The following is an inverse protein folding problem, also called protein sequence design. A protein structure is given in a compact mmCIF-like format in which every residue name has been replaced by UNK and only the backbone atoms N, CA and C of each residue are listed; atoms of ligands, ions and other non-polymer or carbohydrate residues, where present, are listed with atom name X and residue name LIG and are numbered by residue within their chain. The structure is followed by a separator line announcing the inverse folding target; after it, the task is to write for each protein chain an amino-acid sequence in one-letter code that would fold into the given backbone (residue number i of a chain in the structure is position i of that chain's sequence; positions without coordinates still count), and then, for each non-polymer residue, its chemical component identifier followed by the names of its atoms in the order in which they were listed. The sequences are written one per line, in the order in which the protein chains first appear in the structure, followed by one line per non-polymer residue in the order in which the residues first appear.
data_IF_776273362132
#
_entry.id   IF_776273362132
#
_cell.length_a   1.000
_cell.length_b   1.000
_cell.length_c   1.000
_cell.angle_alpha   90.00
_cell.angle_beta   90.00
_cell.angle_gamma   90.00
#
_symmetry.space_group_name_H-M   'P 1'
#
loop_
_entity.id
_entity.type
_entity.pdbx_description
1 polymer ?
#
# COMPACT_ATOMS: atom_id res chain seq x y z
N UNK A 1 -0.99 -17.98 8.73
CA UNK A 1 -1.66 -17.07 9.38
C UNK A 1 -2.77 -15.77 8.59
N UNK A 2 -3.70 -16.01 9.24
CA UNK A 2 -5.02 -15.21 9.10
C UNK A 2 -5.08 -13.88 8.53
N UNK A 3 -5.59 -13.10 7.64
CA UNK A 3 -5.32 -11.92 6.94
C UNK A 3 -6.48 -10.83 8.34
N UNK A 4 -5.42 -10.10 8.51
CA UNK A 4 -6.10 -9.10 9.58
C UNK A 4 -7.18 -8.06 8.40
N UNK A 5 -8.28 -8.69 9.33
CA UNK A 5 -9.50 -7.77 9.38
C UNK A 5 -9.77 -6.67 9.62
N UNK A 6 -9.52 -5.40 8.86
CA UNK A 6 -9.41 -3.91 8.94
C UNK A 6 -10.23 -3.19 10.57
N UNK A 7 -11.72 -4.37 10.75
CA UNK A 7 -12.64 -3.33 11.77
C UNK A 7 -11.85 -4.30 13.04
N UNK A 8 -10.87 -4.58 13.51
CA UNK A 8 -10.69 -4.88 14.67
C UNK A 8 -9.55 -4.04 15.43
N UNK A 9 -9.85 -3.13 16.39
CA UNK A 9 -8.97 -1.57 16.32
C UNK A 9 -7.70 -2.18 17.00
N UNK A 10 -6.77 -2.00 16.05
CA UNK A 10 -5.29 -2.55 16.16
C UNK A 10 -4.75 -2.08 15.28
N UNK A 11 -4.83 -1.20 14.40
CA UNK A 11 -4.12 -0.65 13.60
C UNK A 11 -3.79 1.31 12.83
N UNK A 12 -4.94 1.72 13.63
CA UNK A 12 -5.21 3.14 13.95
C UNK A 12 -5.98 3.10 12.83
N UNK A 13 -6.72 4.46 12.90
CA UNK A 13 -7.67 4.88 11.79
C UNK A 13 -6.65 5.93 10.85
N UNK A 14 -5.10 6.08 10.67
CA UNK A 14 -4.65 6.65 10.34
C UNK A 14 -4.35 5.56 9.06
N UNK A 15 -3.85 4.55 9.39
CA UNK A 15 -3.69 3.84 8.79
C UNK A 15 -5.00 2.85 7.69
N UNK A 16 -6.04 2.68 8.40
CA UNK A 16 -7.17 2.57 7.05
C UNK A 16 -7.25 3.12 6.37
N UNK A 17 -7.06 4.48 6.81
CA UNK A 17 -7.76 5.90 5.65
C UNK A 17 -6.73 5.81 4.32
N UNK A 18 -5.61 5.60 5.11
CA UNK A 18 -4.19 5.17 3.68
C UNK A 18 -4.45 3.68 2.97
N UNK A 19 -4.83 2.82 3.80
CA UNK A 19 -4.64 1.60 2.74
C UNK A 19 -6.06 1.46 2.09
N UNK A 20 -7.04 2.40 2.91
CA UNK A 20 -8.40 2.53 1.31
C UNK A 20 -7.92 3.26 0.43
N UNK A 21 -7.42 4.37 0.62
CA UNK A 21 -6.55 5.04 -0.18
C UNK A 21 -6.21 4.45 -1.44
N UNK A 22 -5.03 4.03 -0.83
CA UNK A 22 -4.35 3.10 -1.50
C UNK A 22 -4.63 1.93 -2.63
N UNK A 23 -5.79 1.38 -2.03
CA UNK A 23 -6.37 0.27 -2.74
C UNK A 23 -7.19 0.81 -3.73
N UNK A 24 -7.71 2.12 -3.44
CA UNK A 24 -8.98 2.59 -4.03
C UNK A 24 -8.38 3.30 -5.62
N UNK A 25 -7.37 3.44 -5.16
CA UNK A 25 -5.87 3.46 -6.40
C UNK A 25 -5.57 2.77 -7.19
N UNK A 26 -6.00 1.32 -7.25
CA UNK A 26 -5.41 -0.29 -7.98
C UNK A 26 -4.36 -1.00 -7.07
N UNK A 27 -3.92 -0.32 -6.17
CA UNK A 27 -2.91 -0.67 -5.24
C UNK A 27 -3.24 -2.24 -4.74
N UNK A 28 -2.69 -2.80 -4.32
CA UNK A 28 -2.64 -3.93 -3.30
C UNK A 28 -1.60 -3.78 -2.01
N UNK A 29 -2.20 -3.39 -0.74
CA UNK A 29 -1.50 -3.47 0.78
C UNK A 29 -1.11 -4.66 1.42
N UNK A 30 -0.17 -4.71 1.52
CA UNK A 30 0.31 -6.20 2.45
C UNK A 30 1.03 -5.57 3.63
N UNK A 31 0.32 -5.86 4.58
CA UNK A 31 1.09 -5.58 6.19
C UNK A 31 1.64 -7.07 6.82
N UNK A 32 2.82 -6.94 7.49
CA UNK A 32 3.71 -7.82 8.19
C UNK A 32 4.15 -7.00 9.25
N UNK A 33 5.02 -8.25 9.87
CA UNK A 33 6.03 -8.14 10.87
C UNK A 33 7.43 -7.80 9.79
N UNK A 34 8.02 -6.83 10.95
CA UNK A 34 8.84 -6.00 10.20
C UNK A 34 10.14 -7.22 10.41
N UNK A 35 11.49 -7.01 9.39
CA UNK A 35 12.68 -7.66 9.29
C UNK A 35 12.90 -7.07 10.85
N UNK A 36 14.25 -8.56 11.40
CA UNK A 36 14.61 -8.19 12.58
C UNK A 36 15.04 -9.59 13.04
N UNK A 37 16.11 -10.34 13.31
CA UNK A 37 16.52 -11.35 13.96
C UNK A 37 15.38 -12.14 14.90
N UNK A 38 15.43 -13.06 15.04
CA UNK A 38 14.59 -13.98 16.23
C UNK A 38 15.19 -13.86 17.23
N UNK A 39 14.19 -12.95 18.11
CA UNK A 39 14.41 -12.32 19.62
C UNK A 39 14.32 -10.66 19.68
N UNK A 40 14.17 -10.38 18.56
CA UNK A 40 14.76 -8.88 18.74
C UNK A 40 13.13 -8.61 18.27
N UNK A 41 12.82 -6.92 18.86
CA UNK A 41 11.55 -6.57 18.83
C UNK A 41 11.17 -6.49 17.16
N UNK A 42 10.37 -6.83 16.02
CA UNK A 42 10.21 -6.87 15.09
C UNK A 42 8.60 -5.58 15.23
N UNK A 43 9.73 -4.57 14.32
CA UNK A 43 8.28 -3.02 14.07
C UNK A 43 7.39 -3.89 13.04
N UNK A 44 6.94 -2.97 12.33
CA UNK A 44 5.82 -3.43 10.93
C UNK A 44 6.21 -3.12 9.75
N UNK A 45 6.77 -4.27 8.86
CA UNK A 45 6.59 -3.52 7.50
C UNK A 45 5.04 -3.63 6.74
N UNK A 46 5.14 -2.66 5.68
CA UNK A 46 3.95 -2.30 4.62
C UNK A 46 4.92 -2.58 3.51
N UNK A 47 3.99 -3.17 2.63
CA UNK A 47 4.54 -3.76 1.00
C UNK A 47 2.91 -3.12 0.50
N UNK A 48 3.48 -2.66 -0.67
CA UNK A 48 2.33 -1.70 -1.52
C UNK A 48 2.81 -1.71 -2.96
N UNK A 49 2.18 -2.93 -3.91
CA UNK A 49 2.02 -2.98 -5.41
C UNK A 49 1.41 -2.64 -5.90
N UNK A 50 1.35 -1.12 -7.09
CA UNK A 50 0.63 -0.96 -7.93
C UNK A 50 0.89 -1.87 -9.24
N UNK A 51 -0.20 -1.29 -10.44
CA UNK A 51 -0.29 -1.67 -11.77
C UNK A 51 0.74 -0.22 -12.01
N UNK A 52 1.27 -0.08 -12.74
CA UNK A 52 2.49 0.99 -13.01
C UNK A 52 0.86 2.24 -14.23
N UNK A 53 0.27 1.20 -14.78
CA UNK A 53 -1.02 2.37 -15.62
C UNK A 53 -1.67 2.94 -14.38
N UNK A 54 -2.21 2.45 -13.30
CA UNK A 54 -2.84 2.77 -12.38
C UNK A 54 -2.57 4.35 -11.52
N UNK A 55 -1.08 3.96 -11.36
CA UNK A 55 -0.19 5.19 -11.14
C UNK A 55 0.35 6.17 -11.76
N UNK A 56 0.18 6.08 -13.03
CA UNK A 56 0.99 7.21 -14.04
C UNK A 56 -0.22 7.96 -14.10
N UNK A 57 -0.18 9.13 -14.37
CA UNK A 57 -1.35 10.36 -14.38
C UNK A 57 -0.67 10.28 -15.89
N UNK A 58 -1.79 10.08 -16.50
CA UNK A 58 -1.73 10.53 -18.05
C UNK A 58 -1.41 11.90 -18.21
N UNK A 59 -0.83 12.35 -18.40
CA UNK A 59 0.33 13.50 -19.13
C UNK A 59 -0.01 13.85 -20.27
N UNK A 60 -1.33 15.06 -20.79
CA UNK A 60 -1.48 15.12 -22.03
C UNK A 60 -0.54 15.88 -22.68
N UNK A 61 0.60 16.49 -21.88
CA UNK A 61 1.36 16.82 -22.70
C UNK A 61 2.38 16.07 -23.37
N UNK A 62 2.47 14.98 -22.87
CA UNK A 62 3.59 14.26 -23.19
C UNK A 62 3.13 12.83 -24.82
N UNK A 63 1.58 13.43 -24.92
CA UNK A 63 0.87 12.50 -26.04
C UNK A 63 1.15 13.78 -27.21
N UNK A 64 1.38 15.22 -26.97
CA UNK A 64 1.09 15.71 -28.43
C UNK A 64 2.89 15.69 -29.06
N UNK A 65 3.25 15.24 -28.44
CA UNK A 65 4.91 16.00 -28.97
C UNK A 65 5.23 14.14 -29.74
N UNK A 66 4.69 13.30 -30.28
CA UNK A 66 4.16 12.42 -30.81
C UNK A 66 3.53 12.52 -32.19
N UNK A 67 3.34 13.47 -32.90
CA UNK A 67 2.68 13.88 -33.96
C UNK A 67 3.73 14.66 -34.97
#
# INVERSE_FOLDING_TARGET
TAPIAPSQGGMGLGFFIARTLLERSGGKVSVGSGDGEKGQPRGARVTVRWPRQALEVADPALETAKV
#
